data_IF_068603494690
#
_entry.id   IF_068603494690
#
_cell.length_a   1.000
_cell.length_b   1.000
_cell.length_c   1.000
_cell.angle_alpha   90.00
_cell.angle_beta   90.00
_cell.angle_gamma   90.00
#
_symmetry.space_group_name_H-M   'P 1'
#
loop_
_entity.id
_entity.type
_entity.pdbx_description
1 polymer ?
#
# COMPACT_ATOMS: atom_id res chain seq x y z
N UNK A 1 13.72 -44.99 -16.49
CA UNK A 1 14.39 -43.82 -16.27
C UNK A 1 14.21 -43.42 -15.06
N UNK A 2 15.07 -43.45 -14.05
CA UNK A 2 15.01 -42.77 -12.38
C UNK A 2 15.25 -41.49 -12.45
N UNK A 3 13.36 -40.64 -12.12
CA UNK A 3 13.64 -39.47 -11.92
C UNK A 3 14.43 -38.89 -11.09
N UNK A 4 15.44 -38.41 -11.04
CA UNK A 4 16.44 -37.65 -10.09
C UNK A 4 15.72 -36.24 -9.44
N UNK A 5 14.83 -37.17 -8.17
CA UNK A 5 14.19 -35.64 -7.72
C UNK A 5 14.96 -34.66 -7.50
N UNK A 6 14.60 -33.45 -7.51
CA UNK A 6 15.27 -31.92 -8.03
C UNK A 6 15.92 -31.56 -6.86
N UNK A 7 16.82 -31.48 -6.27
CA UNK A 7 17.49 -31.14 -5.29
C UNK A 7 16.67 -29.75 -4.64
N UNK A 8 16.32 -29.93 -3.13
CA UNK A 8 15.66 -28.30 -2.31
C UNK A 8 16.12 -27.39 -2.67
N UNK A 9 17.67 -27.67 -3.00
CA UNK A 9 18.31 -26.33 -3.22
C UNK A 9 17.95 -25.72 -4.71
N UNK A 10 17.44 -26.68 -5.28
CA UNK A 10 17.61 -26.00 -7.07
C UNK A 10 15.92 -25.67 -7.09
N UNK A 11 15.11 -26.32 -6.10
CA UNK A 11 13.26 -25.93 -6.11
C UNK A 11 13.05 -24.34 -5.51
N UNK A 12 13.91 -24.47 -4.03
CA UNK A 12 13.79 -22.95 -3.56
C UNK A 12 14.61 -21.75 -4.45
N UNK A 13 15.11 -22.32 -5.02
CA UNK A 13 15.93 -20.99 -6.01
C UNK A 13 15.27 -20.51 -7.55
N UNK A 14 14.20 -22.04 -8.09
CA UNK A 14 13.62 -22.00 -9.04
C UNK A 14 12.08 -21.18 -8.08
N UNK A 15 11.47 -21.31 -7.35
CA UNK A 15 10.19 -20.86 -6.75
C UNK A 15 10.40 -19.33 -6.32
N UNK A 16 11.52 -19.34 -6.06
CA UNK A 16 11.88 -17.33 -5.84
C UNK A 16 12.36 -17.03 -6.79
N UNK A 17 12.88 -17.21 -7.62
CA UNK A 17 12.89 -17.04 -8.93
C UNK A 17 12.03 -16.38 -9.62
N UNK A 18 11.14 -17.54 -9.83
CA UNK A 18 9.46 -16.99 -10.03
C UNK A 18 8.91 -15.84 -9.84
N UNK A 19 8.62 -16.01 -8.06
CA UNK A 19 8.16 -15.19 -7.38
C UNK A 19 9.22 -13.98 -7.96
N UNK A 20 10.17 -13.77 -7.62
CA UNK A 20 10.44 -12.17 -7.63
C UNK A 20 10.58 -12.16 -9.37
N UNK A 21 10.17 -12.47 -10.74
CA UNK A 21 10.09 -12.44 -11.69
C UNK A 21 8.86 -11.75 -12.14
N UNK A 22 7.43 -12.25 -10.84
CA UNK A 22 6.09 -12.21 -11.27
C UNK A 22 5.45 -11.14 -10.55
N UNK A 23 6.44 -10.76 -9.03
CA UNK A 23 6.09 -9.73 -7.90
C UNK A 23 7.02 -8.55 -8.38
N UNK A 24 6.70 -7.55 -8.52
CA UNK A 24 7.49 -6.43 -8.27
C UNK A 24 7.66 -5.60 -6.78
N UNK A 25 8.53 -6.30 -5.63
CA UNK A 25 8.27 -5.37 -4.56
C UNK A 25 8.64 -4.01 -4.68
N UNK A 26 9.41 -3.79 -5.16
CA UNK A 26 9.68 -2.29 -5.20
C UNK A 26 8.39 -1.49 -5.61
N UNK A 27 7.73 -1.73 -6.62
CA UNK A 27 6.02 -1.38 -6.68
C UNK A 27 4.87 -1.61 -5.57
N UNK A 28 4.96 -2.63 -5.08
CA UNK A 28 4.45 -3.29 -3.95
C UNK A 28 4.15 -2.60 -2.63
N UNK A 29 5.67 -1.79 -2.47
CA UNK A 29 6.23 -1.13 -1.06
C UNK A 29 5.27 0.18 -0.71
N UNK A 30 4.07 -0.36 -0.11
CA UNK A 30 2.91 1.18 0.04
C UNK A 30 3.52 2.27 0.34
N UNK A 31 4.00 1.60 2.01
CA UNK A 31 4.37 2.34 3.35
C UNK A 31 5.56 3.46 2.71
N UNK A 32 6.30 2.82 1.50
CA UNK A 32 7.64 3.73 1.56
C UNK A 32 7.36 4.88 0.20
N UNK A 33 6.06 4.48 -0.63
CA UNK A 33 5.39 5.33 -2.02
C UNK A 33 4.38 6.16 -1.31
N UNK A 34 3.60 5.45 0.21
CA UNK A 34 3.02 7.24 0.34
C UNK A 34 3.59 7.94 1.46
N UNK A 35 4.33 7.55 2.31
CA UNK A 35 5.28 8.39 3.04
C UNK A 35 6.07 9.78 2.45
N UNK A 36 6.35 10.00 1.31
CA UNK A 36 6.73 11.12 0.64
C UNK A 36 5.35 11.88 0.32
N UNK A 37 4.41 11.41 -0.04
CA UNK A 37 2.64 11.98 -0.65
C UNK A 37 2.35 12.83 0.82
N UNK A 38 2.26 11.91 1.92
CA UNK A 38 1.32 12.27 3.18
C UNK A 38 2.60 13.69 3.80
N UNK A 39 4.14 13.15 3.84
CA UNK A 39 4.48 14.73 3.93
C UNK A 39 4.39 15.85 3.48
N UNK A 40 4.44 15.87 1.93
CA UNK A 40 4.48 16.83 1.28
C UNK A 40 2.87 17.36 1.86
N UNK A 41 1.57 16.85 1.65
CA UNK A 41 0.43 16.79 2.31
C UNK A 41 0.26 17.54 3.35
N UNK A 42 1.06 17.13 4.55
CA UNK A 42 0.95 18.03 5.74
C UNK A 42 1.74 19.68 5.66
N UNK A 43 2.83 19.70 4.92
CA UNK A 43 3.32 20.38 4.37
C UNK A 43 2.31 21.97 4.03
N UNK A 44 1.23 21.36 2.80
CA UNK A 44 0.47 22.00 1.94
C UNK A 44 -0.71 23.10 3.23
N UNK A 45 -0.96 21.58 3.90
CA UNK A 45 -1.56 21.57 4.75
C UNK A 45 -1.60 23.20 5.94
N UNK A 46 -0.10 23.24 6.15
CA UNK A 46 0.23 23.91 6.98
C UNK A 46 0.99 25.36 6.35
N UNK A 47 1.18 25.51 5.07
CA UNK A 47 0.82 26.66 4.35
C UNK A 47 -0.22 27.06 4.09
N UNK A 48 -1.22 26.82 3.72
CA UNK A 48 -2.67 27.16 3.62
C UNK A 48 -2.98 27.48 4.56
N UNK A 49 -3.16 27.43 6.06
CA UNK A 49 -3.42 27.28 7.04
C UNK A 49 -2.46 28.83 7.69
N UNK A 50 -0.92 29.31 7.59
CA UNK A 50 -0.34 30.21 7.46
C UNK A 50 -0.70 31.15 7.15
N UNK A 51 -0.84 31.06 5.17
CA UNK A 51 -1.98 32.24 4.95
C UNK A 51 -3.04 32.79 5.32
N UNK A 52 -3.85 32.06 5.82
CA UNK A 52 -5.07 32.30 6.25
C UNK A 52 -4.74 33.26 7.41
N UNK A 53 -3.98 32.60 8.35
CA UNK A 53 -4.04 33.34 9.68
C UNK A 53 -3.22 34.99 9.36
N UNK A 54 -2.20 35.01 8.66
CA UNK A 54 -1.45 35.95 8.61
C UNK A 54 -1.93 37.07 7.54
N UNK A 55 -3.20 36.61 6.92
CA UNK A 55 -3.54 37.85 6.32
C UNK A 55 -5.01 38.05 7.54
N UNK A 56 -5.42 37.24 7.99
CA UNK A 56 -6.34 37.98 9.50
C UNK A 56 -5.26 38.56 10.30
N UNK A 57 -4.41 37.89 10.73
CA UNK A 57 -3.09 38.54 11.90
C UNK A 57 -2.80 39.99 11.14
N UNK A 58 -2.57 40.48 10.35
CA UNK A 58 -2.08 41.13 9.21
C UNK A 58 -3.17 42.34 9.52
N UNK A 59 -3.96 42.20 8.85
CA UNK A 59 -5.56 42.87 9.29
C UNK A 59 -6.00 43.71 10.02
N UNK A 60 -6.01 42.75 11.05
CA UNK A 60 -6.12 43.04 13.00
C UNK A 60 -4.64 43.64 13.39
N UNK A 61 -3.26 43.55 12.84
CA UNK A 61 -2.43 44.52 13.45
C UNK A 61 -2.06 45.84 12.55
N UNK A 62 -2.92 45.83 11.56
CA UNK A 62 -2.76 47.24 10.64
C UNK A 62 -3.72 48.42 11.30
N UNK A 63 -5.56 47.20 11.98
CA UNK A 63 -5.96 48.22 12.54
C UNK A 63 -5.87 48.82 14.06
N UNK A 64 -5.33 47.79 14.29
CA UNK A 64 -4.69 48.06 16.25
C UNK A 64 -3.50 49.55 15.85
N UNK A 65 -2.36 49.19 15.03
CA UNK A 65 -1.34 50.19 14.94
C UNK A 65 -1.98 51.69 14.96
N UNK A 66 -2.90 51.76 13.96
CA UNK A 66 -4.00 52.81 13.45
C UNK A 66 -5.00 53.25 14.60
N UNK A 67 -5.01 52.47 15.71
CA UNK A 67 -5.73 53.17 17.04
C UNK A 67 -7.39 52.87 16.53
N UNK A 68 -7.52 51.98 15.59
CA UNK A 68 -9.16 51.73 15.00
C UNK A 68 -9.52 50.77 16.12
N UNK A 69 -8.79 49.39 16.77
CA UNK A 69 -9.15 48.89 17.61
C UNK A 69 -8.29 48.69 19.18
N UNK A 70 -9.40 48.18 20.08
CA UNK A 70 -8.49 48.33 21.12
C UNK A 70 -7.51 46.77 21.59
N UNK A 71 -6.71 46.66 22.37
CA UNK A 71 -5.80 45.76 23.00
C UNK A 71 -6.87 44.65 22.80
N UNK A 72 -8.02 44.31 23.74
CA UNK A 72 -9.00 43.61 23.47
C UNK A 72 -9.45 42.63 22.35
N UNK A 73 -10.40 43.67 21.26
CA UNK A 73 -10.54 43.78 20.28
C UNK A 73 -9.36 42.60 19.35
N UNK A 74 -8.22 43.93 19.61
CA UNK A 74 -7.36 42.75 18.41
C UNK A 74 -6.83 41.33 19.26
N UNK A 75 -6.91 40.53 20.66
CA UNK A 75 -6.78 39.67 21.01
C UNK A 75 -7.86 38.77 20.38
N UNK A 76 -9.61 38.64 20.10
CA UNK A 76 -10.66 38.39 20.01
C UNK A 76 -10.29 38.59 18.61
N UNK A 77 -10.11 39.02 17.51
CA UNK A 77 -9.51 38.61 16.43
C UNK A 77 -8.41 37.50 15.95
N UNK A 78 -7.66 37.43 16.79
CA UNK A 78 -6.47 37.07 16.47
C UNK A 78 -7.11 35.73 17.60
N UNK A 79 -7.86 35.35 17.96
CA UNK A 79 -7.92 34.05 18.21
C UNK A 79 -9.32 33.50 17.59
N UNK A 80 -10.26 34.65 16.97
CA UNK A 80 -11.41 34.19 16.02
C UNK A 80 -10.50 33.58 14.28
N UNK A 81 -9.77 34.19 14.14
CA UNK A 81 -9.00 33.87 12.91
C UNK A 81 -8.28 32.78 12.83
N UNK A 82 -7.97 32.32 14.41
CA UNK A 82 -6.98 31.05 14.54
C UNK A 82 -7.60 29.57 14.20
N UNK A 83 -9.12 29.84 14.16
CA UNK A 83 -9.92 28.85 14.29
C UNK A 83 -10.17 28.19 12.86
N UNK A 84 -10.91 29.20 11.38
CA UNK A 84 -10.84 28.93 10.56
C UNK A 84 -9.59 28.70 9.82
N UNK A 85 -9.01 29.28 10.00
CA UNK A 85 -7.03 29.02 9.24
C UNK A 85 -6.90 27.34 9.60
N UNK A 86 -6.74 26.90 11.33
CA UNK A 86 -6.98 25.54 11.33
C UNK A 86 -7.61 24.61 10.67
N UNK A 87 -8.66 24.79 10.09
CA UNK A 87 -10.17 24.16 9.44
C UNK A 87 -9.27 24.25 8.22
N UNK A 88 -8.69 25.47 7.59
CA UNK A 88 -8.59 25.54 6.18
C UNK A 88 -7.83 24.38 5.75
N UNK A 89 -6.63 24.77 6.61
CA UNK A 89 -4.93 23.50 6.78
C UNK A 89 -4.91 21.80 6.54
N UNK A 90 -6.62 21.95 8.10
CA UNK A 90 -7.06 20.50 7.96
C UNK A 90 -7.36 20.07 6.66
N UNK A 91 -8.47 21.03 6.25
CA UNK A 91 -8.91 20.35 4.84
C UNK A 91 -7.95 20.05 3.49
N UNK A 92 -7.20 21.43 3.82
CA UNK A 92 -6.07 21.22 2.38
C UNK A 92 -5.21 20.19 2.93
N UNK A 93 -5.09 19.66 3.97
CA UNK A 93 -3.89 17.99 4.00
C UNK A 93 -4.57 17.11 4.11
N UNK A 94 -6.09 16.75 4.12
CA UNK A 94 -6.94 15.68 4.03
C UNK A 94 -7.40 15.80 2.33
N UNK A 95 -7.19 16.27 2.09
CA UNK A 95 -7.35 16.53 0.23
C UNK A 95 -6.27 16.20 -0.65
N UNK A 96 -4.96 17.14 0.04
CA UNK A 96 -3.70 16.60 -0.63
C UNK A 96 -3.25 15.25 -0.86
N UNK A 97 -3.64 14.74 0.95
CA UNK A 97 -3.13 13.32 1.46
C UNK A 97 -3.91 12.63 0.00
N UNK A 98 -5.23 12.50 0.14
CA UNK A 98 -6.06 11.55 -0.74
C UNK A 98 -5.60 11.32 -2.02
N UNK A 99 -5.81 12.39 -2.53
CA UNK A 99 -4.90 12.83 -4.35
C UNK A 99 -3.69 12.44 -4.27
N UNK A 100 -3.25 12.40 -3.19
CA UNK A 100 -2.11 11.57 -3.61
C UNK A 100 -1.20 10.01 -3.66
N UNK A 101 -2.51 9.54 -2.44
CA UNK A 101 -2.25 8.32 -2.30
C UNK A 101 -3.39 7.40 -2.76
N UNK A 102 -4.24 8.25 -4.12
CA UNK A 102 -5.00 7.67 -5.00
C UNK A 102 -4.04 7.02 -5.77
N UNK A 103 -3.37 8.33 -6.33
CA UNK A 103 -2.61 7.56 -8.11
C UNK A 103 -1.64 6.43 -7.35
N UNK A 104 -1.37 6.15 -6.36
CA UNK A 104 -0.26 5.11 -5.81
C UNK A 104 -0.93 4.18 -5.87
N UNK A 105 -2.19 3.52 -4.89
CA UNK A 105 -3.42 2.98 -4.47
C UNK A 105 -4.05 2.63 -6.21
N UNK A 106 -4.14 2.90 -7.15
CA UNK A 106 -4.59 2.51 -8.65
C UNK A 106 -3.12 2.42 -9.16
N UNK A 107 -2.23 2.90 -9.28
CA UNK A 107 -0.39 2.28 -10.13
C UNK A 107 -0.61 1.01 -9.47
N UNK A 108 -0.72 0.27 -8.03
CA UNK A 108 -0.59 -0.44 -7.31
C UNK A 108 -1.83 -1.60 -7.68
N UNK A 109 -2.86 -0.91 -7.92
CA UNK A 109 -4.51 -1.85 -8.56
C UNK A 109 -3.77 -2.54 -9.97
N UNK A 110 -3.41 -1.30 -10.74
CA UNK A 110 -3.08 -1.98 -12.19
C UNK A 110 -1.89 -2.72 -12.23
N UNK A 111 -0.77 -3.04 -11.11
CA UNK A 111 -0.18 -3.96 -11.13
C UNK A 111 -0.55 -5.35 -10.92
N UNK A 112 -1.28 -5.19 -9.80
CA UNK A 112 -2.19 -6.53 -8.83
C UNK A 112 -3.27 -6.88 -10.27
N UNK A 113 -4.07 -6.14 -11.22
CA UNK A 113 -4.10 -6.70 -12.26
C UNK A 113 -3.39 -7.30 -13.36
N UNK A 114 -2.09 -6.92 -13.38
CA UNK A 114 -1.47 -7.66 -14.60
C UNK A 114 -1.00 -8.82 -13.93
N UNK A 115 -0.22 -8.81 -12.67
CA UNK A 115 0.25 -10.30 -12.09
C UNK A 115 -0.90 -11.26 -12.29
N UNK A 116 -2.31 -11.01 -11.65
CA UNK A 116 -3.77 -11.88 -11.42
C UNK A 116 -3.74 -12.44 -12.67
N UNK A 117 -3.46 -11.89 -13.79
CA UNK A 117 -4.53 -11.78 -15.11
C UNK A 117 -6.07 -12.47 -15.04
N UNK A 118 -6.40 -13.49 -15.52
CA UNK A 118 -7.68 -14.03 -15.78
C UNK A 118 -7.92 -15.66 -14.52
N UNK A 119 -6.64 -16.04 -14.41
CA UNK A 119 -6.74 -17.19 -13.59
C UNK A 119 -5.76 -17.15 -12.05
N UNK A 120 -5.33 -15.95 -11.76
CA UNK A 120 -4.56 -15.68 -10.68
C UNK A 120 -3.97 -16.52 -10.32
N UNK A 121 -2.62 -15.87 -9.86
CA UNK A 121 -0.88 -16.22 -9.46
C UNK A 121 -1.00 -16.09 -8.33
N UNK A 122 -1.41 -15.38 -7.19
CA UNK A 122 -1.02 -15.32 -5.51
C UNK A 122 -1.65 -16.81 -4.85
N UNK A 123 -3.02 -17.46 -5.10
CA UNK A 123 -3.44 -18.11 -4.81
C UNK A 123 -2.46 -19.71 -5.35
N UNK A 124 -1.64 -19.96 -6.17
CA UNK A 124 -0.60 -20.51 -6.24
C UNK A 124 0.45 -21.08 -5.10
N UNK A 125 0.36 -19.74 -4.18
CA UNK A 125 1.28 -19.66 -3.42
C UNK A 125 0.25 -20.11 -1.65
N UNK A 126 -0.87 -20.81 -1.86
CA UNK A 126 -1.83 -21.10 -1.25
C UNK A 126 -1.09 -21.49 0.38
N UNK A 127 -0.36 -22.73 -0.25
CA UNK A 127 0.39 -23.18 1.51
C UNK A 127 1.31 -22.61 2.14
N UNK A 128 1.96 -21.80 1.21
CA UNK A 128 2.68 -20.65 1.99
C UNK A 128 1.95 -19.71 2.43
N UNK A 129 1.01 -19.35 2.25
CA UNK A 129 -0.15 -17.88 2.34
C UNK A 129 -1.01 -18.90 3.79
N UNK A 130 -1.26 -19.91 3.96
CA UNK A 130 -1.89 -20.39 5.03
C UNK A 130 -1.27 -20.75 6.23
N UNK A 131 0.29 -20.64 6.34
CA UNK A 131 1.09 -20.59 7.15
C UNK A 131 1.69 -19.28 7.85
N UNK A 132 1.21 -17.80 6.94
CA UNK A 132 1.47 -16.85 7.47
C UNK A 132 0.23 -15.83 8.45
N UNK A 133 0.48 -15.66 9.49
CA UNK A 133 -0.56 -15.05 10.69
C UNK A 133 -0.65 -13.60 10.35
N UNK A 134 -1.23 -12.56 9.99
CA UNK A 134 -1.13 -11.18 9.67
C UNK A 134 -1.93 -10.49 10.49
N UNK A 135 -1.70 -10.45 11.71
CA UNK A 135 -3.06 -9.34 12.77
C UNK A 135 -3.95 -8.52 11.83
N UNK A 136 -4.22 -8.14 10.11
CA UNK A 136 -4.84 -7.57 10.51
C UNK A 136 -5.29 -7.86 8.72
N UNK A 137 -4.94 -8.89 8.10
CA UNK A 137 -5.16 -9.56 6.86
C UNK A 137 -6.22 -10.83 6.87
N UNK A 138 -7.12 -10.52 6.40
CA UNK A 138 -7.58 -11.91 5.93
C UNK A 138 -6.92 -12.81 4.82
N UNK A 139 -6.16 -13.89 5.73
CA UNK A 139 -5.73 -14.81 4.44
C UNK A 139 -6.18 -15.76 4.14
N UNK A 140 -7.40 -15.92 4.32
CA UNK A 140 -8.54 -16.87 3.72
C UNK A 140 -9.09 -16.11 2.97
N UNK A 141 -9.64 -14.89 3.06
CA UNK A 141 -10.62 -14.13 2.08
C UNK A 141 -9.25 -13.43 1.00
N UNK A 142 -8.09 -13.71 1.35
CA UNK A 142 -7.55 -13.33 0.03
C UNK A 142 -6.90 -14.35 -1.07
N UNK A 143 -6.79 -15.57 -0.32
CA UNK A 143 -6.39 -16.98 -1.35
C UNK A 143 -7.84 -16.69 -1.88
N UNK A 144 -9.08 -16.81 -1.25
CA UNK A 144 -10.12 -17.00 -2.06
C UNK A 144 -10.61 -16.13 -2.96
N UNK A 145 -10.48 -14.90 -2.69
CA UNK A 145 -10.22 -13.59 -3.65
C UNK A 145 -9.33 -13.89 -5.20
N UNK A 146 -8.11 -14.56 -4.52
CA UNK A 146 -6.72 -14.71 -5.91
C UNK A 146 -7.49 -16.05 -6.86
N UNK A 147 -8.16 -16.85 -6.30
CA UNK A 147 -8.84 -18.15 -6.62
C UNK A 147 -9.54 -17.38 -8.27
N UNK A 148 -10.56 -16.41 -7.30
CA UNK A 148 -11.76 -15.80 -8.27
C UNK A 148 -11.47 -14.65 -8.91
N UNK A 149 -9.94 -14.10 -9.16
CA UNK A 149 -9.37 -13.30 -9.67
C UNK A 149 -10.18 -11.93 -9.22
N UNK A 150 -10.70 -11.50 -8.28
CA UNK A 150 -10.91 -10.86 -7.55
C UNK A 150 -10.40 -9.66 -6.50
N UNK A 151 -9.08 -10.11 -6.26
CA UNK A 151 -8.38 -9.37 -5.81
C UNK A 151 -8.09 -7.88 -5.76
N UNK A 152 -8.65 -7.54 -7.20
CA UNK A 152 -8.46 -5.62 -7.09
C UNK A 152 -9.78 -5.39 -6.49
N UNK A 153 -10.32 -6.10 -6.03
CA UNK A 153 -11.64 -5.57 -4.93
C UNK A 153 -10.91 -5.57 -3.67
N UNK A 154 -9.80 -6.41 -3.20
CA UNK A 154 -8.93 -6.15 -1.88
C UNK A 154 -8.22 -4.47 -1.48
N UNK A 155 -8.51 -4.48 -0.36
CA UNK A 155 -6.75 -3.27 0.12
C UNK A 155 -5.89 -3.23 -0.15
N UNK A 156 -5.36 -2.38 -1.31
CA UNK A 156 -4.04 -2.81 -2.03
C UNK A 156 -2.72 -2.89 -0.96
N UNK A 157 -3.31 -2.45 0.21
CA UNK A 157 -2.34 -2.47 1.28
C UNK A 157 -2.33 -4.09 1.94
N UNK A 158 -3.03 -4.69 2.07
CA UNK A 158 -3.18 -6.05 2.78
C UNK A 158 -2.38 -6.79 1.51
N UNK A 159 -2.92 -6.69 0.29
CA UNK A 159 -2.09 -7.51 -0.62
C UNK A 159 -0.44 -7.69 -0.07
N UNK A 160 -0.25 -6.36 -0.66
CA UNK A 160 1.23 -5.77 -0.40
C UNK A 160 1.81 -6.50 0.99
N UNK A 161 0.84 -6.32 1.52
CA UNK A 161 1.69 -6.84 3.45
C UNK A 161 1.39 -8.44 3.03
N UNK A 162 0.75 -9.08 2.52
CA UNK A 162 0.82 -10.82 1.91
C UNK A 162 1.88 -10.84 0.97
N UNK A 163 2.27 -10.05 0.36
CA UNK A 163 2.91 -10.79 -0.85
C UNK A 163 4.49 -10.73 -0.09
N UNK A 164 4.68 -9.48 0.65
CA UNK A 164 6.03 -9.35 1.67
C UNK A 164 6.30 -10.53 2.47
N UNK A 165 5.59 -10.62 3.00
CA UNK A 165 5.36 -11.35 4.14
C UNK A 165 5.51 -13.26 3.39
N UNK A 166 4.99 -13.23 2.20
CA UNK A 166 5.41 -14.36 1.53
C UNK A 166 6.63 -14.58 0.77
N UNK A 167 7.10 -13.13 0.69
CA UNK A 167 9.22 -13.26 0.14
C UNK A 167 9.58 -13.95 1.12
N UNK A 168 9.34 -12.95 2.63
CA UNK A 168 10.40 -13.09 3.70
C UNK A 168 10.54 -14.69 3.82
N UNK A 169 8.98 -15.11 3.89
CA UNK A 169 8.96 -16.77 4.27
C UNK A 169 9.39 -17.64 3.09
N UNK A 170 9.47 -17.32 1.72
CA UNK A 170 9.89 -17.78 0.72
C UNK A 170 11.71 -17.62 0.35
N UNK A 171 12.30 -16.68 1.18
CA UNK A 171 13.75 -16.11 1.34
C UNK A 171 14.13 -17.02 2.83
N UNK A 172 13.38 -17.42 3.76
CA UNK A 172 13.91 -18.37 4.62
C UNK A 172 14.27 -19.42 4.57
N UNK A 173 15.66 -19.43 4.97
CA UNK A 173 16.59 -20.90 5.04
C UNK A 173 15.67 -22.54 5.58
N UNK A 174 15.00 -22.35 6.65
CA UNK A 174 13.80 -22.81 7.49
C UNK A 174 12.87 -23.29 6.60
N UNK A 175 12.56 -22.63 5.83
CA UNK A 175 11.14 -23.05 5.31
C UNK A 175 11.42 -24.63 4.65
N UNK A 176 10.18 -25.87 4.96
CA UNK A 176 9.85 -26.59 4.45
C UNK A 176 9.95 -27.23 3.44
N UNK A 177 10.94 -27.99 2.86
CA UNK A 177 11.31 -28.55 1.16
C UNK A 177 9.52 -29.21 0.69
N UNK A 178 8.76 -29.53 1.41
CA UNK A 178 7.53 -30.00 1.24
C UNK A 178 6.31 -28.70 0.45
N UNK A 179 6.86 -27.29 0.93
CA UNK A 179 6.16 -26.28 0.58
C UNK A 179 6.66 -25.99 -0.79
N UNK A 180 7.81 -26.12 -1.15
CA UNK A 180 8.24 -25.71 -2.24
C UNK A 180 7.43 -26.30 -3.78
N UNK A 181 7.33 -28.07 -2.97
CA UNK A 181 6.83 -29.10 -4.04
C UNK A 181 5.28 -28.94 -4.34
N UNK A 182 4.93 -28.36 -3.29
CA UNK A 182 3.34 -27.93 -2.74
C UNK A 182 3.34 -26.95 -4.05
N UNK A 183 3.78 -25.84 -3.86
CA UNK A 183 3.78 -24.46 -4.82
C UNK A 183 3.72 -25.14 -6.47
N UNK A 184 5.30 -26.07 -6.59
CA UNK A 184 5.84 -26.48 -7.81
C UNK A 184 4.34 -26.92 -8.73
N UNK A 185 3.39 -28.33 -7.82
CA UNK A 185 2.42 -28.89 -7.95
C UNK A 185 0.95 -27.90 -8.85
N UNK A 186 0.96 -27.25 -8.07
CA UNK A 186 0.01 -25.70 -8.21
C UNK A 186 0.54 -24.83 -9.81
N UNK A 187 1.31 -25.08 -10.50
CA UNK A 187 1.96 -24.76 -11.59
C UNK A 187 2.13 -25.44 -12.40
N UNK A 188 1.95 -26.89 -11.85
CA UNK A 188 2.21 -27.45 -13.15
C UNK A 188 1.03 -28.53 -13.72
N UNK A 189 0.15 -28.39 -12.56
CA UNK A 189 -1.42 -28.84 -13.29
C UNK A 189 -2.09 -27.84 -14.23
N UNK A 190 -1.66 -26.62 -14.37
CA UNK A 190 -1.78 -25.78 -15.61
C UNK A 190 -1.43 -25.81 -16.68
N UNK A 191 -0.10 -26.69 -17.17
CA UNK A 191 0.68 -27.35 -17.98
C UNK A 191 -0.22 -28.19 -18.70
N UNK A 192 -0.74 -29.23 -18.18
CA UNK A 192 -1.14 -30.15 -18.64
C UNK A 192 -2.54 -29.82 -19.42
N UNK A 193 -3.44 -29.12 -19.00
CA UNK A 193 -4.88 -28.23 -19.66
C UNK A 193 -4.33 -27.68 -20.78
N UNK A 194 -3.44 -27.00 -21.05
CA UNK A 194 -3.03 -26.24 -21.89
C UNK A 194 -2.53 -27.16 -23.67
N UNK A 195 -1.81 -27.90 -22.74
CA UNK A 195 -1.26 -29.09 -24.02
C UNK A 195 -2.50 -30.10 -24.31
N UNK A 196 -3.56 -30.21 -24.17
CA UNK A 196 -4.65 -31.06 -23.90
C UNK A 196 -6.05 -30.34 -25.42
N UNK A 197 -5.78 -28.60 -25.17
CA UNK A 197 -6.54 -28.39 -26.81
C UNK A 197 -5.78 -27.94 -27.44
#
# INVERSE_FOLDING_TARGET
MSGKQPSKRNLRKTVLRRFENTFDLDRLHYERRTKPGKEAAKLTGLVFASVVFFAGFGLAYISHSRGVIDDMFFNKLVFLFMIPSSVIGGTAWLISSNRREFKIREDIRAHITEFEGEKGTLWRYEEALKQLNLKKVDMEGLIEASHEGRLIKMAPEDVCAAIRALHDLLSNSTTPAALFTAIESHFSSDQEETNKG
#
